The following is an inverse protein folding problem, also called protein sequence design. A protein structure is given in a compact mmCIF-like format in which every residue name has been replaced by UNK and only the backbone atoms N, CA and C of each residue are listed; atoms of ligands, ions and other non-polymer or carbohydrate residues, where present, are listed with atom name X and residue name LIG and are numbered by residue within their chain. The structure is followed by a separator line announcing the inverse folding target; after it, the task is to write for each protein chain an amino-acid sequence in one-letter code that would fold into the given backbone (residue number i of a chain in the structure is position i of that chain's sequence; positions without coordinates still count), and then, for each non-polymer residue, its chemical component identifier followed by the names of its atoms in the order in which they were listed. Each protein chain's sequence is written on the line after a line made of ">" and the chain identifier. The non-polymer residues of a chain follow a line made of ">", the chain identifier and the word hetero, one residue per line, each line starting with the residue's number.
data_IF_418974464682
#
_entry.id   IF_418974464682
#
_cell.length_a   1.000
_cell.length_b   1.000
_cell.length_c   1.000
_cell.angle_alpha   90.00
_cell.angle_beta   90.00
_cell.angle_gamma   90.00
#
_symmetry.space_group_name_H-M   'P 1'
#
loop_
_entity.id
_entity.type
_entity.pdbx_description
1 polymer ?
#
# COMPACT_ATOMS: atom_id res chain seq x y z
N UNK A 1 -23.32 11.95 -16.17
CA UNK A 1 -23.70 12.74 -17.62
C UNK A 1 -24.98 13.45 -17.99
N UNK A 2 -25.90 13.48 -17.49
CA UNK A 2 -26.95 14.01 -17.03
C UNK A 2 -26.76 15.83 -16.46
N UNK A 3 -26.68 15.39 -15.09
CA UNK A 3 -26.24 16.61 -14.01
C UNK A 3 -24.97 17.59 -14.59
N UNK A 4 -24.03 17.17 -15.06
CA UNK A 4 -22.70 17.59 -15.29
C UNK A 4 -22.43 17.99 -16.33
N UNK A 5 -23.54 17.61 -17.79
CA UNK A 5 -23.15 17.55 -19.06
C UNK A 5 -21.97 17.03 -19.40
N UNK A 6 -21.14 15.79 -19.22
CA UNK A 6 -20.41 14.82 -19.82
C UNK A 6 -20.66 13.94 -20.74
N UNK A 7 -19.25 14.21 -20.93
CA UNK A 7 -19.44 12.88 -22.68
C UNK A 7 -18.50 11.97 -22.04
N UNK A 8 -18.96 10.63 -21.63
CA UNK A 8 -18.20 9.25 -21.34
C UNK A 8 -17.58 8.23 -22.69
N UNK A 9 -16.18 8.33 -22.14
CA UNK A 9 -15.55 7.40 -23.71
C UNK A 9 -15.13 6.36 -23.21
N UNK A 10 -15.19 5.17 -23.34
CA UNK A 10 -14.55 4.04 -23.27
C UNK A 10 -13.78 3.34 -24.15
N UNK A 11 -13.72 4.21 -25.19
CA UNK A 11 -13.49 3.46 -26.67
C UNK A 11 -11.83 4.25 -27.56
N UNK A 12 -11.80 5.43 -26.99
CA UNK A 12 -10.87 6.19 -27.77
C UNK A 12 -9.27 5.76 -26.69
N UNK A 13 -9.14 5.30 -25.75
CA UNK A 13 -8.33 5.23 -25.79
C UNK A 13 -7.83 3.49 -26.01
N UNK A 14 -8.08 2.70 -25.74
CA UNK A 14 -8.24 1.29 -26.43
C UNK A 14 -7.94 1.51 -28.04
N UNK A 15 -8.15 2.14 -28.97
CA UNK A 15 -7.97 2.66 -30.37
C UNK A 15 -6.64 3.19 -30.20
N UNK A 16 -6.28 3.71 -28.97
CA UNK A 16 -4.79 4.86 -29.41
C UNK A 16 -3.78 4.12 -28.30
N UNK A 17 -2.48 3.00 -29.09
CA UNK A 17 -1.72 2.30 -28.11
C UNK A 17 -0.59 3.61 -27.16
N UNK A 18 -0.48 4.69 -27.80
CA UNK A 18 -0.13 5.67 -26.92
C UNK A 18 -0.60 6.26 -25.11
N UNK A 19 -1.70 5.94 -25.08
CA UNK A 19 -2.65 5.94 -24.15
C UNK A 19 -2.86 4.92 -23.25
N UNK A 20 -2.61 3.74 -23.38
CA UNK A 20 -3.31 2.66 -22.57
C UNK A 20 -2.72 2.75 -21.67
N UNK A 21 -1.84 3.64 -21.00
CA UNK A 21 -1.10 3.62 -19.52
C UNK A 21 -2.05 4.56 -19.12
N UNK A 22 -2.88 5.05 -19.82
CA UNK A 22 -3.66 5.86 -18.63
C UNK A 22 -5.25 5.38 -18.52
N UNK A 23 -5.39 5.58 -16.88
CA UNK A 23 -6.76 5.01 -16.75
C UNK A 23 -7.90 6.20 -17.13
N UNK A 24 -7.48 7.21 -17.13
CA UNK A 24 -8.45 8.60 -17.54
C UNK A 24 -7.72 9.53 -17.98
N UNK A 25 -8.52 10.18 -18.71
CA UNK A 25 -8.39 11.34 -19.59
C UNK A 25 -9.10 13.03 -19.77
N UNK A 26 -9.03 13.69 -19.24
CA UNK A 26 -10.50 14.83 -18.95
C UNK A 26 -9.95 16.04 -20.23
N UNK A 27 -10.58 16.46 -20.44
CA UNK A 27 -10.67 16.79 -21.60
C UNK A 27 -11.77 18.58 -21.24
N UNK A 28 -11.56 19.20 -20.54
CA UNK A 28 -12.32 20.75 -20.32
C UNK A 28 -12.95 21.54 -21.76
N UNK A 29 -14.33 21.46 -21.56
CA UNK A 29 -14.86 22.33 -22.74
C UNK A 29 -16.48 22.15 -22.59
N UNK A 30 -17.53 22.98 -23.12
CA UNK A 30 -18.82 23.06 -22.93
C UNK A 30 -19.37 21.85 -22.62
N UNK A 31 -18.84 20.66 -23.33
CA UNK A 31 -19.45 19.37 -22.75
C UNK A 31 -17.91 18.81 -22.42
N UNK A 32 -18.00 18.63 -21.37
CA UNK A 32 -16.64 18.10 -20.73
C UNK A 32 -16.47 16.32 -20.92
N UNK A 33 -15.17 15.99 -21.57
CA UNK A 33 -14.84 14.48 -22.14
C UNK A 33 -14.13 13.90 -21.30
N UNK A 34 -14.34 12.73 -20.80
CA UNK A 34 -13.41 12.04 -19.40
C UNK A 34 -13.63 10.60 -20.46
N UNK A 35 -12.42 10.25 -20.96
CA UNK A 35 -12.21 9.18 -21.98
C UNK A 35 -11.88 8.40 -20.15
N UNK A 36 -11.94 6.58 -20.56
CA UNK A 36 -12.20 5.81 -19.18
C UNK A 36 -10.98 4.32 -20.30
N UNK A 37 -10.31 4.21 -19.43
CA UNK A 37 -9.52 3.23 -19.92
C UNK A 37 -10.54 1.63 -19.68
N UNK A 38 -11.09 1.21 -20.58
CA UNK A 38 -11.98 0.01 -20.50
C UNK A 38 -11.13 -1.64 -20.27
N UNK A 39 -9.57 -1.72 -20.07
CA UNK A 39 -9.24 -2.23 -19.71
C UNK A 39 -9.44 -2.37 -17.67
N UNK A 40 -9.64 -1.18 -17.83
CA UNK A 40 -9.75 -1.30 -15.98
C UNK A 40 -11.13 -2.41 -15.53
N UNK A 41 -10.63 -2.30 -14.42
CA UNK A 41 -11.89 -3.26 -13.80
C UNK A 41 -13.42 -2.12 -13.52
N UNK A 42 -14.72 -3.14 -13.16
CA UNK A 42 -15.66 -2.37 -13.05
C UNK A 42 -15.20 -1.65 -11.63
N UNK A 43 -14.63 -1.96 -10.83
CA UNK A 43 -14.15 -0.88 -8.83
C UNK A 43 -13.86 0.29 -9.30
N UNK A 44 -12.91 0.01 -10.05
CA UNK A 44 -11.62 1.14 -10.87
C UNK A 44 -12.45 2.23 -12.07
N UNK A 45 -13.42 1.82 -12.52
CA UNK A 45 -14.08 2.66 -13.09
C UNK A 45 -14.79 3.22 -12.26
N UNK A 46 -15.44 2.62 -11.58
CA UNK A 46 -16.39 3.07 -10.70
C UNK A 46 -15.93 4.21 -9.76
N UNK A 47 -14.47 3.95 -9.63
CA UNK A 47 -13.80 5.37 -8.54
C UNK A 47 -13.69 6.35 -9.42
N UNK A 48 -12.73 5.91 -10.52
CA UNK A 48 -12.83 7.24 -11.51
C UNK A 48 -14.18 8.35 -11.83
N UNK A 49 -15.00 7.63 -11.60
CA UNK A 49 -16.43 8.35 -12.17
C UNK A 49 -16.65 8.93 -10.70
N UNK A 50 -16.77 8.52 -9.38
CA UNK A 50 -16.91 8.92 -8.09
C UNK A 50 -15.88 9.86 -7.94
N UNK A 51 -14.59 9.99 -8.05
CA UNK A 51 -13.57 11.25 -7.94
C UNK A 51 -14.29 12.32 -8.98
N UNK A 52 -14.37 12.02 -10.23
CA UNK A 52 -15.15 13.11 -11.32
C UNK A 52 -16.35 14.04 -10.17
N UNK A 53 -17.01 13.30 -9.75
CA UNK A 53 -17.90 13.70 -9.44
C UNK A 53 -17.46 14.95 -8.13
N UNK A 54 -16.58 14.25 -7.39
CA UNK A 54 -15.82 15.04 -6.66
C UNK A 54 -14.76 16.40 -6.72
N UNK A 55 -14.53 16.14 -7.74
CA UNK A 55 -13.77 17.49 -8.85
C UNK A 55 -15.25 18.61 -8.96
N UNK A 56 -16.27 17.90 -9.43
CA UNK A 56 -17.36 18.89 -9.80
C UNK A 56 -18.29 19.16 -8.45
N UNK A 57 -18.09 18.58 -7.59
CA UNK A 57 -18.94 19.17 -6.13
C UNK A 57 -18.44 20.11 -5.69
N UNK A 58 -17.12 19.53 -4.95
CA UNK A 58 -16.31 20.58 -4.51
C UNK A 58 -15.44 21.89 -5.26
N UNK A 59 -16.21 22.12 -6.05
CA UNK A 59 -15.67 23.32 -7.35
C UNK A 59 -14.06 23.25 -7.68
N UNK A 60 -13.64 22.27 -7.60
CA UNK A 60 -11.95 21.94 -7.64
C UNK A 60 -11.62 21.94 -9.26
N UNK A 61 -10.86 23.42 -9.64
CA UNK A 61 -10.30 23.34 -10.95
C UNK A 61 -9.32 23.21 -11.06
N UNK A 62 -8.74 23.55 -10.89
CA UNK A 62 -6.77 23.15 -10.97
C UNK A 62 -7.07 21.38 -10.85
N UNK A 63 -6.61 21.04 -11.84
CA UNK A 63 -6.42 19.25 -11.67
C UNK A 63 -5.76 18.58 -12.74
N UNK A 64 -5.32 17.56 -12.35
CA UNK A 64 -4.58 17.04 -13.54
C UNK A 64 -5.66 16.31 -14.76
N UNK A 65 -4.93 16.32 -15.90
CA UNK A 65 -6.05 16.34 -17.15
C UNK A 65 -5.85 14.23 -17.08
N UNK A 66 -5.16 13.62 -16.81
CA UNK A 66 -4.70 12.26 -16.37
C UNK A 66 -4.94 11.70 -15.08
N UNK A 67 -5.68 10.83 -14.69
CA UNK A 67 -5.39 9.81 -13.20
C UNK A 67 -4.24 9.58 -12.73
N UNK A 68 -2.96 9.38 -13.58
CA UNK A 68 -1.67 9.66 -13.19
C UNK A 68 -1.30 10.15 -13.93
N UNK A 69 -0.67 11.53 -14.33
CA UNK A 69 0.19 12.60 -14.81
C UNK A 69 1.57 12.28 -15.09
N UNK A 70 2.18 12.40 -15.77
CA UNK A 70 3.63 12.50 -16.08
C UNK A 70 3.91 13.56 -15.60
N UNK A 71 3.79 14.26 -15.62
CA UNK A 71 3.78 15.91 -15.13
C UNK A 71 3.21 16.84 -14.05
N UNK A 72 3.23 16.91 -12.77
CA UNK A 72 2.75 17.54 -12.01
C UNK A 72 3.45 18.67 -11.73
N UNK A 73 2.20 19.85 -12.25
CA UNK A 73 2.33 21.34 -12.76
C UNK A 73 2.11 22.58 -11.57
N UNK A 74 1.78 22.40 -10.09
CA UNK A 74 1.72 22.66 -8.84
C UNK A 74 0.82 21.58 -7.92
N UNK A 75 1.16 22.31 -6.48
CA UNK A 75 0.84 21.69 -5.52
C UNK A 75 -0.29 22.22 -5.25
N UNK A 76 -1.49 23.20 -5.97
CA UNK A 76 -2.83 23.09 -5.74
C UNK A 76 -3.39 22.30 -6.52
N UNK A 77 -2.91 21.85 -7.80
CA UNK A 77 -3.46 20.03 -8.46
C UNK A 77 -2.92 18.92 -7.69
N UNK A 78 -2.19 18.88 -7.02
CA UNK A 78 -2.03 17.82 -6.52
C UNK A 78 -3.20 17.74 -4.85
N UNK A 79 -2.84 18.92 -4.41
CA UNK A 79 -4.13 19.33 -3.47
C UNK A 79 -5.65 18.86 -4.10
N UNK A 80 -5.91 19.11 -4.89
CA UNK A 80 -7.24 19.37 -5.28
C UNK A 80 -7.50 17.59 -5.83
N UNK A 81 -6.35 16.89 -6.53
CA UNK A 81 -6.04 15.73 -6.87
C UNK A 81 -7.10 15.02 -5.74
N UNK A 82 -6.21 14.71 -4.73
CA UNK A 82 -6.16 14.39 -2.93
C UNK A 82 -7.81 14.90 -2.83
N UNK A 83 -8.20 15.89 -2.25
CA UNK A 83 -9.51 16.31 -2.40
C UNK A 83 -10.97 15.50 -3.20
N UNK A 84 -10.09 15.22 -4.46
CA UNK A 84 -11.23 14.95 -5.11
C UNK A 84 -11.25 13.44 -5.01
N UNK A 85 -9.95 12.63 -4.40
CA UNK A 85 -9.95 11.02 -4.28
C UNK A 85 -10.21 10.87 -3.11
N UNK A 86 -10.50 12.06 -2.19
CA UNK A 86 -10.62 11.47 -0.70
C UNK A 86 -12.59 11.21 -0.77
N UNK A 87 -12.41 12.84 -1.40
CA UNK A 87 -14.60 12.97 -1.87
C UNK A 87 -15.07 11.28 -2.42
N UNK A 88 -14.09 10.74 -3.55
CA UNK A 88 -14.51 9.59 -4.33
C UNK A 88 -14.63 8.27 -3.35
N UNK A 89 -13.19 8.05 -2.39
CA UNK A 89 -13.55 7.05 -1.49
C UNK A 89 -14.71 7.12 -0.20
N UNK A 90 -15.06 8.63 0.28
CA UNK A 90 -15.81 8.97 0.59
C UNK A 90 -17.48 8.39 0.62
N UNK A 91 -18.11 9.05 -0.74
CA UNK A 91 -18.82 8.57 -1.50
C UNK A 91 -19.13 7.11 -1.90
N UNK A 92 -17.78 6.15 -2.07
CA UNK A 92 -18.12 4.42 -2.31
C UNK A 92 -18.11 4.10 -0.95
N UNK A 93 -17.56 4.46 -0.23
CA UNK A 93 -17.54 3.93 1.42
C UNK A 93 -18.09 4.94 2.34
N UNK A 94 -19.38 5.43 2.67
CA UNK A 94 -19.83 5.95 3.53
C UNK A 94 -19.32 5.29 5.13
N UNK A 95 -19.00 6.67 5.42
CA UNK A 95 -18.36 6.49 7.02
C UNK A 95 -18.87 5.57 8.00
N UNK A 96 -20.08 5.56 8.16
CA UNK A 96 -21.19 5.08 9.12
C UNK A 96 -21.04 3.59 8.89
N UNK A 97 -20.62 2.98 7.37
CA UNK A 97 -21.31 1.91 7.26
C UNK A 97 -19.48 0.72 7.73
N UNK A 98 -18.48 1.69 7.13
CA UNK A 98 -17.04 1.15 7.58
C UNK A 98 -16.44 0.85 8.59
N UNK A 99 -17.34 2.21 9.47
CA UNK A 99 -16.57 2.18 10.97
C UNK A 99 -17.43 1.04 11.60
N UNK A 100 -19.24 0.76 11.26
CA UNK A 100 -19.56 -0.07 12.01
C UNK A 100 -18.75 -1.82 11.35
N UNK A 101 -18.38 -1.85 10.17
CA UNK A 101 -17.81 -3.08 9.53
C UNK A 101 -16.20 -3.47 10.42
N UNK A 102 -15.38 -2.66 10.56
CA UNK A 102 -14.08 -2.12 11.24
C UNK A 102 -14.37 -2.65 12.80
N UNK A 103 -15.30 -2.13 13.29
CA UNK A 103 -15.87 -2.51 14.60
C UNK A 103 -15.96 -3.83 14.60
N UNK A 104 -16.84 -4.56 13.30
CA UNK A 104 -17.40 -5.96 13.48
C UNK A 104 -15.89 -7.05 12.89
N UNK A 105 -14.88 -6.44 12.20
CA UNK A 105 -13.61 -6.88 12.24
C UNK A 105 -12.85 -7.20 13.52
N UNK A 106 -12.72 -6.19 13.95
CA UNK A 106 -11.86 -5.67 15.02
C UNK A 106 -12.36 -6.56 16.37
N UNK A 107 -13.50 -6.99 16.50
CA UNK A 107 -14.43 -7.37 17.97
C UNK A 107 -14.08 -8.71 17.31
N UNK A 108 -13.55 -9.37 16.35
CA UNK A 108 -13.33 -10.76 15.84
C UNK A 108 -12.01 -11.34 17.06
N UNK A 109 -12.31 -12.24 18.18
CA UNK A 109 -11.15 -12.70 18.37
C UNK A 109 -9.73 -13.81 18.05
N UNK A 110 -10.44 -14.07 16.75
CA UNK A 110 -9.91 -15.07 16.02
C UNK A 110 -9.75 -14.43 14.31
N UNK A 111 -8.63 -14.45 13.86
CA UNK A 111 -8.24 -13.95 12.56
C UNK A 111 -8.90 -14.59 11.52
N UNK A 112 -9.81 -14.63 10.22
CA UNK A 112 -10.66 -14.57 8.99
C UNK A 112 -10.40 -14.09 8.09
N UNK A 113 -9.85 -14.16 7.03
CA UNK A 113 -9.85 -13.12 5.61
C UNK A 113 -10.79 -12.89 5.25
N UNK A 114 -12.13 -13.46 5.79
CA UNK A 114 -13.76 -13.53 4.65
C UNK A 114 -14.19 -12.10 4.94
N UNK A 115 -14.01 -11.29 6.49
CA UNK A 115 -14.90 -10.17 6.45
C UNK A 115 -14.02 -9.34 5.64
N UNK A 116 -12.46 -9.39 5.55
CA UNK A 116 -11.57 -7.96 5.08
C UNK A 116 -12.24 -8.12 3.32
N UNK A 117 -12.31 -9.53 3.09
CA UNK A 117 -12.41 -9.39 1.02
C UNK A 117 -14.44 -9.14 1.11
N UNK A 118 -15.50 -9.73 2.19
CA UNK A 118 -16.52 -9.22 2.22
C UNK A 118 -17.00 -7.69 2.14
N UNK A 119 -15.51 -7.16 2.53
CA UNK A 119 -15.45 -5.29 2.34
C UNK A 119 -15.33 -4.90 0.74
N UNK A 120 -14.48 -5.85 0.49
CA UNK A 120 -14.44 -5.15 -1.22
C UNK A 120 -15.49 -5.75 -1.97
N UNK A 121 -16.21 -6.72 -1.76
CA UNK A 121 -17.32 -7.16 -2.32
C UNK A 121 -18.73 -6.06 -1.93
N UNK A 122 -18.75 -5.82 -0.81
CA UNK A 122 -19.81 -5.16 -0.07
C UNK A 122 -19.47 -3.41 -0.52
N UNK A 123 -18.66 -3.08 -0.73
CA UNK A 123 -18.19 -1.43 -1.55
C UNK A 123 -17.85 -1.27 -3.08
N UNK A 124 -17.61 -2.68 -3.70
CA UNK A 124 -17.64 -2.43 -4.76
C UNK A 124 -15.93 -1.73 -4.97
N UNK A 125 -14.97 -2.24 -4.00
CA UNK A 125 -13.62 -1.03 -4.13
C UNK A 125 -12.69 -2.16 -4.04
N UNK A 126 -11.30 -1.63 -4.78
CA UNK A 126 -10.31 -2.19 -4.76
C UNK A 126 -9.48 -2.41 -3.21
N UNK A 127 -8.49 -3.29 -3.06
CA UNK A 127 -7.96 -3.64 -1.87
C UNK A 127 -7.20 -1.96 -1.51
N UNK A 128 -6.34 -1.19 -2.15
CA UNK A 128 -5.96 0.00 -2.19
C UNK A 128 -6.83 0.92 -2.05
N UNK A 129 -7.99 1.34 -2.94
CA UNK A 129 -9.13 2.06 -1.85
C UNK A 129 -9.57 1.94 -0.69
N UNK A 130 -10.05 0.43 -0.01
CA UNK A 130 -10.45 0.03 0.77
C UNK A 130 -9.11 0.78 2.44
N UNK A 131 -7.84 0.19 1.83
CA UNK A 131 -6.55 0.52 2.94
C UNK A 131 -6.95 2.15 2.94
N UNK A 132 -6.58 2.70 1.68
CA UNK A 132 -6.84 4.07 2.26
C UNK A 132 -8.31 4.52 3.24
N UNK A 133 -8.70 4.47 2.61
CA UNK A 133 -10.21 4.61 3.56
C UNK A 133 -9.85 4.18 4.99
N UNK A 134 -8.86 3.28 5.32
CA UNK A 134 -8.50 2.84 6.66
C UNK A 134 -7.84 3.74 7.17
N UNK A 135 -6.56 4.13 6.55
CA UNK A 135 -5.92 5.16 6.72
C UNK A 135 -6.70 6.76 7.01
N UNK A 136 -7.56 6.81 6.91
CA UNK A 136 -8.25 8.02 6.83
C UNK A 136 -9.46 8.06 8.22
N UNK A 137 -9.52 6.58 8.57
CA UNK A 137 -10.93 6.48 9.56
C UNK A 137 -10.27 5.79 10.61
N UNK A 138 -9.60 4.77 10.66
CA UNK A 138 -8.77 3.97 11.99
C UNK A 138 -8.23 4.94 13.46
N UNK A 139 -7.36 5.69 12.55
CA UNK A 139 -6.80 6.47 13.89
C UNK A 139 -7.66 7.68 14.38
N UNK A 140 -8.24 8.21 13.72
CA UNK A 140 -9.42 9.03 14.43
C UNK A 140 -10.99 8.04 14.93
N UNK A 141 -11.81 7.18 14.81
CA UNK A 141 -12.26 6.42 15.48
C UNK A 141 -12.16 5.33 16.21
N UNK A 142 -11.00 4.81 15.82
CA UNK A 142 -10.26 3.79 17.06
C UNK A 142 -9.36 3.87 17.60
N UNK A 143 -8.44 5.20 17.72
CA UNK A 143 -7.31 5.30 18.24
C UNK A 143 -6.25 5.29 17.82
N UNK A 144 -5.70 4.01 17.60
CA UNK A 144 -4.99 3.26 16.53
C UNK A 144 -4.32 3.94 15.12
N UNK A 145 -2.81 4.40 15.50
CA UNK A 145 -1.69 4.58 14.29
C UNK A 145 -1.14 3.76 13.70
N UNK A 146 -1.93 3.74 12.17
CA UNK A 146 -1.16 2.59 11.19
C UNK A 146 -0.15 3.23 10.21
N UNK A 147 0.53 2.66 9.32
CA UNK A 147 1.47 2.27 8.33
C UNK A 147 0.98 1.92 7.07
N UNK A 148 0.85 2.61 5.85
CA UNK A 148 0.48 1.73 4.62
C UNK A 148 1.74 1.79 3.44
N UNK A 149 1.93 0.33 3.39
CA UNK A 149 2.90 0.66 1.94
C UNK A 149 2.30 -0.15 0.87
N UNK A 150 2.87 -0.18 -0.12
CA UNK A 150 2.38 -0.27 -1.66
C UNK A 150 3.42 -1.22 -2.17
N UNK A 151 4.08 -2.08 -2.73
CA UNK A 151 5.04 -2.93 -3.55
C UNK A 151 4.48 -2.89 -4.72
N UNK A 152 5.45 -2.59 -5.89
CA UNK A 152 5.80 -3.78 -7.36
C UNK A 152 6.38 -4.23 -7.04
N UNK A 153 6.14 -5.36 -7.71
CA UNK A 153 7.01 -6.43 -8.31
C UNK A 153 6.48 -6.83 -9.83
N UNK A 154 8.08 -7.00 -10.64
CA UNK A 154 7.80 -7.90 -11.87
C UNK A 154 8.13 -8.98 -12.31
N UNK A 155 7.75 -9.76 -12.52
CA UNK A 155 7.55 -11.20 -12.57
C UNK A 155 9.90 -11.59 -12.75
N UNK A 156 10.28 -12.42 -12.43
CA UNK A 156 11.45 -12.30 -12.64
C UNK A 156 12.57 -11.24 -12.43
N UNK A 157 12.52 -10.11 -11.81
CA UNK A 157 13.32 -9.06 -12.02
C UNK A 157 13.89 -9.10 -10.15
N UNK A 158 13.67 -9.96 -9.32
CA UNK A 158 13.94 -10.17 -8.33
C UNK A 158 14.52 -8.86 -7.30
N UNK A 159 13.56 -8.08 -7.77
CA UNK A 159 13.28 -6.60 -7.09
C UNK A 159 12.06 -6.13 -7.09
N UNK A 160 11.87 -5.74 -5.60
CA UNK A 160 10.77 -4.82 -5.31
C UNK A 160 10.87 -3.55 -5.02
N UNK A 161 9.65 -2.87 -5.02
CA UNK A 161 9.88 -1.36 -5.60
C UNK A 161 8.49 -0.88 -4.49
N UNK A 162 8.87 -0.05 -3.46
CA UNK A 162 7.70 0.36 -2.55
C UNK A 162 7.61 1.73 -3.58
N UNK A 163 6.21 1.94 -4.15
CA UNK A 163 5.48 2.78 -4.81
C UNK A 163 5.19 3.84 -4.08
N UNK A 164 4.31 3.58 -3.06
CA UNK A 164 3.28 4.50 -2.08
C UNK A 164 3.83 4.06 -0.39
N UNK A 165 3.69 4.97 -0.02
CA UNK A 165 3.96 5.26 1.62
C UNK A 165 3.37 6.61 2.15
N UNK A 166 2.58 6.04 3.60
CA UNK A 166 2.34 6.71 4.33
C UNK A 166 2.58 5.80 5.92
N UNK A 167 2.79 6.67 7.01
CA UNK A 167 3.38 6.12 8.35
C UNK A 167 3.42 7.06 9.42
N UNK A 168 2.19 6.41 9.79
CA UNK A 168 1.68 7.55 11.07
C UNK A 168 2.24 6.93 12.68
N UNK A 169 3.08 5.65 12.41
CA UNK A 169 3.09 4.87 13.48
C UNK A 169 4.72 4.56 13.64
N UNK A 170 5.64 5.52 12.65
CA UNK A 170 7.26 5.40 13.47
C UNK A 170 7.72 3.82 13.06
N UNK A 171 7.09 3.24 11.99
CA UNK A 171 8.05 2.09 11.42
C UNK A 171 8.87 2.57 10.41
N UNK A 172 10.09 2.24 10.90
CA UNK A 172 11.78 2.40 10.03
C UNK A 172 11.09 1.74 8.51
N UNK A 173 11.24 2.70 7.64
CA UNK A 173 11.26 2.26 6.10
C UNK A 173 12.37 2.99 5.71
N UNK A 174 13.33 2.27 5.15
CA UNK A 174 14.58 2.56 3.99
C UNK A 174 13.77 3.25 2.86
N UNK A 175 13.79 4.68 3.00
CA UNK A 175 13.62 5.34 1.60
C UNK A 175 13.90 6.50 1.10
N UNK A 176 14.53 6.63 -0.05
CA UNK A 176 15.42 7.37 -0.29
C UNK A 176 15.85 7.19 -2.18
N UNK A 177 16.22 8.31 -2.51
CA UNK A 177 16.85 8.56 -3.82
C UNK A 177 17.75 7.92 -3.72
N UNK A 178 18.15 6.29 -5.10
CA UNK A 178 19.36 5.36 -4.74
C UNK A 178 19.72 4.53 -3.77
N UNK A 179 18.60 4.17 -3.05
CA UNK A 179 18.43 3.47 -2.34
C UNK A 179 18.72 2.01 -3.01
N UNK A 180 20.01 1.56 -3.50
CA UNK A 180 20.19 -0.03 -4.00
C UNK A 180 20.29 -0.96 -2.85
N UNK A 181 18.95 -0.95 -1.82
CA UNK A 181 19.14 -1.98 -0.72
C UNK A 181 18.05 -3.16 -1.38
N UNK A 182 18.14 -4.29 -0.91
CA UNK A 182 16.97 -5.37 -0.55
C UNK A 182 16.16 -5.29 0.37
N UNK A 183 15.18 -4.66 0.60
CA UNK A 183 13.79 -5.01 1.52
C UNK A 183 13.73 -6.32 1.87
N UNK A 184 13.77 -6.37 3.05
CA UNK A 184 13.57 -7.52 3.91
C UNK A 184 12.18 -8.74 3.22
N UNK A 185 12.90 -9.62 2.35
CA UNK A 185 11.73 -10.50 2.39
C UNK A 185 10.66 -11.43 2.76
N UNK A 186 11.14 -11.03 3.99
CA UNK A 186 10.12 -11.23 5.42
C UNK A 186 8.90 -10.58 5.70
N UNK A 187 8.90 -9.08 4.87
CA UNK A 187 8.39 -8.47 5.08
C UNK A 187 6.50 -9.01 4.35
N UNK A 188 5.46 -8.51 5.32
CA UNK A 188 3.90 -9.05 4.96
C UNK A 188 3.76 -8.60 2.95
N UNK A 189 4.72 -7.51 2.81
CA UNK A 189 4.30 -6.84 1.43
C UNK A 189 5.52 -7.51 0.37
N UNK A 190 6.58 -8.05 0.74
CA UNK A 190 6.75 -8.20 0.12
C UNK A 190 6.73 -9.88 -0.19
N UNK A 191 6.71 -11.01 1.17
CA UNK A 191 5.82 -12.44 1.07
C UNK A 191 4.69 -12.44 0.13
N UNK A 192 4.21 -11.57 0.61
CA UNK A 192 2.81 -11.66 -0.36
C UNK A 192 2.95 -11.50 -1.83
N UNK A 193 3.81 -10.73 -2.51
CA UNK A 193 4.50 -10.61 -3.81
C UNK A 193 4.88 -11.83 -4.26
N UNK A 194 5.84 -12.63 -3.52
CA UNK A 194 6.50 -13.99 -3.41
C UNK A 194 5.58 -15.05 -3.88
N UNK A 195 4.85 -15.48 -2.43
CA UNK A 195 4.22 -15.87 -2.22
C UNK A 195 3.20 -16.13 -4.12
N UNK A 196 2.57 -15.33 -4.28
CA UNK A 196 1.78 -14.87 -5.76
C UNK A 196 2.70 -15.76 -6.93
N UNK A 197 4.37 -15.11 -6.82
CA UNK A 197 4.84 -15.81 -7.99
C UNK A 197 4.97 -17.09 -7.80
N UNK A 198 4.94 -17.79 -6.74
CA UNK A 198 5.13 -19.42 -6.17
C UNK A 198 3.91 -20.23 -6.54
N UNK A 199 2.70 -19.49 -6.62
CA UNK A 199 1.65 -20.28 -6.79
C UNK A 199 1.26 -20.62 -8.19
N UNK A 200 0.77 -21.93 -8.46
CA UNK A 200 0.30 -22.35 -9.74
C UNK A 200 -0.56 -21.86 -10.58
N UNK A 201 -1.72 -20.28 -10.08
CA UNK A 201 -2.41 -19.61 -10.78
C UNK A 201 -1.90 -18.10 -9.88
N UNK A 202 -1.65 -17.22 -10.62
CA UNK A 202 -1.60 -15.64 -10.15
C UNK A 202 -3.35 -15.41 -9.98
N UNK A 203 -4.01 -14.23 -9.01
CA UNK A 203 -4.98 -13.74 -8.95
C UNK A 203 -4.88 -12.31 -9.92
N UNK A 204 -5.46 -12.60 -11.04
CA UNK A 204 -5.79 -11.39 -12.06
C UNK A 204 -6.51 -10.25 -11.25
N UNK A 205 -6.70 -9.17 -11.76
CA UNK A 205 -7.71 -8.51 -11.45
C UNK A 205 -9.15 -8.58 -11.12
N UNK A 206 -10.06 -9.59 -11.49
CA UNK A 206 -10.70 -10.05 -11.87
C UNK A 206 -11.35 -10.97 -10.67
N UNK A 207 -10.09 -11.52 -10.06
CA UNK A 207 -10.15 -13.03 -8.99
C UNK A 207 -10.23 -12.17 -7.69
N UNK A 208 -10.69 -13.07 -6.44
CA UNK A 208 -10.32 -12.43 -5.35
C UNK A 208 -8.76 -12.23 -5.06
N UNK A 209 -8.28 -11.49 -4.80
CA UNK A 209 -6.67 -10.97 -4.35
C UNK A 209 -6.55 -11.81 -2.91
N UNK A 210 -5.27 -12.61 -3.06
CA UNK A 210 -4.57 -13.21 -2.30
C UNK A 210 -4.44 -12.40 -1.07
N UNK A 211 -4.63 -12.90 0.37
CA UNK A 211 -4.79 -11.96 1.91
C UNK A 211 -3.93 -12.59 2.56
N UNK A 212 -3.09 -11.49 3.16
CA UNK A 212 -2.31 -12.05 4.37
C UNK A 212 -2.16 -11.43 5.32
N UNK A 213 -1.81 -11.60 6.41
CA UNK A 213 -1.48 -11.42 7.71
C UNK A 213 -0.90 -11.72 8.62
N UNK A 214 0.00 -11.30 9.44
CA UNK A 214 1.68 -11.19 10.41
C UNK A 214 1.29 -10.75 11.01
N UNK A 215 2.07 -11.15 12.09
CA UNK A 215 2.99 -10.32 13.39
C UNK A 215 4.83 -10.14 12.90
N UNK A 216 4.64 -8.40 12.65
CA UNK A 216 6.24 -8.54 12.44
C UNK A 216 6.85 -8.04 13.55
N UNK A 217 8.00 -9.17 14.19
CA UNK A 217 9.17 -7.68 15.07
C UNK A 217 10.41 -7.57 14.57
N UNK A 218 10.51 -6.37 14.46
CA UNK A 218 11.70 -5.90 14.07
C UNK A 218 12.99 -6.34 14.88
N UNK A 219 13.78 -7.23 14.77
CA UNK A 219 15.27 -7.80 15.56
C UNK A 219 15.81 -7.06 16.47
N UNK A 220 16.35 -5.88 15.61
CA UNK A 220 16.80 -5.07 16.74
C UNK A 220 15.86 -4.07 17.89
N UNK A 221 14.81 -3.37 17.10
CA UNK A 221 14.21 -2.87 18.37
C UNK A 221 12.48 -3.43 19.48
N UNK A 222 12.98 -4.78 18.61
CA UNK A 222 11.91 -5.64 18.99
C UNK A 222 10.79 -4.98 18.99
N UNK A 223 10.40 -3.94 18.10
CA UNK A 223 8.95 -3.44 17.81
C UNK A 223 8.05 -4.95 17.02
N UNK A 224 6.59 -4.14 17.44
CA UNK A 224 6.01 -5.32 16.78
C UNK A 224 4.94 -4.42 15.80
N UNK A 225 4.72 -5.04 15.25
CA UNK A 225 3.72 -5.03 13.93
C UNK A 225 2.62 -5.89 13.56
N UNK A 226 1.22 -6.20 14.02
CA UNK A 226 0.04 -6.61 13.11
C UNK A 226 -0.11 -5.94 11.67
N UNK A 227 0.57 -6.69 10.77
CA UNK A 227 0.23 -6.35 9.07
C UNK A 227 -0.78 -7.09 8.69
N UNK A 228 -1.73 -6.84 7.88
CA UNK A 228 -2.80 -7.28 6.86
C UNK A 228 -2.45 -6.60 5.32
N UNK A 229 -3.02 -7.59 4.56
CA UNK A 229 -2.30 -7.12 3.59
C UNK A 229 -2.97 -8.19 2.24
N UNK A 230 -3.56 -7.52 1.20
CA UNK A 230 -3.43 -7.90 0.20
C UNK A 230 -2.73 -8.14 -0.70
N UNK A 231 -2.24 -9.04 -1.87
CA UNK A 231 -1.45 -8.84 -3.25
C UNK A 231 -3.11 -9.40 -4.25
N UNK A 232 -2.29 -8.72 -5.75
CA UNK A 232 -3.31 -9.16 -7.15
C UNK A 232 -2.06 -8.79 -8.15
N UNK A 233 -2.44 -8.95 -9.07
CA UNK A 233 -1.97 -8.34 -11.00
C UNK A 233 -2.55 -6.86 -10.79
N UNK A 234 -1.52 -6.24 -11.60
CA UNK A 234 -2.32 -4.71 -12.19
C UNK A 234 -2.86 -4.78 -13.50
N UNK A 235 -3.95 -4.59 -13.65
CA UNK A 235 -4.70 -4.19 -14.58
C UNK A 235 -4.40 -3.38 -15.93
N UNK A 236 -2.94 -2.81 -16.01
CA UNK A 236 -2.81 -1.90 -16.70
C UNK A 236 -1.28 -2.15 -17.14
N UNK A 237 -0.87 -3.08 -16.34
CA UNK A 237 0.67 -3.47 -16.26
C UNK A 237 0.95 -5.28 -16.11
N UNK A 238 0.53 -5.76 -17.31
CA UNK A 238 0.55 -7.39 -17.18
C UNK A 238 2.24 -7.61 -16.95
N UNK A 239 2.22 -8.95 -16.36
CA UNK A 239 3.52 -9.32 -15.30
C UNK A 239 3.73 -8.56 -14.25
N UNK A 240 3.28 -7.91 -13.85
CA UNK A 240 3.68 -6.51 -12.53
C UNK A 240 2.26 -6.81 -11.52
N UNK A 241 2.65 -7.33 -10.13
CA UNK A 241 2.15 -7.81 -9.25
C UNK A 241 2.32 -6.71 -8.13
N UNK A 242 1.12 -6.10 -7.46
CA UNK A 242 1.51 -5.34 -6.55
C UNK A 242 0.92 -5.71 -4.98
N UNK A 243 1.37 -5.53 -4.31
CA UNK A 243 0.98 -5.79 -2.65
C UNK A 243 0.12 -4.34 -2.30
N UNK A 244 -0.67 -4.28 -1.56
CA UNK A 244 -0.85 -3.59 -0.62
C UNK A 244 -1.10 -3.99 0.97
N UNK A 245 -0.26 -3.37 1.97
CA UNK A 245 -0.65 -3.21 3.35
C UNK A 245 -1.19 -2.56 4.27
N UNK A 246 -1.69 -2.42 5.20
CA UNK A 246 -1.94 -1.57 6.21
C UNK A 246 -1.24 -2.33 7.84
N UNK A 247 -0.20 -1.82 8.30
CA UNK A 247 0.39 -2.12 9.89
C UNK A 247 0.24 -1.61 10.70
N UNK A 248 -0.31 -2.25 12.05
CA UNK A 248 -0.65 -1.41 13.77
C UNK A 248 0.79 -1.57 14.05
N UNK A 249 1.23 -0.84 15.06
CA UNK A 249 2.33 -0.71 15.85
C UNK A 249 1.50 -1.18 17.26
N UNK A 250 2.21 -2.29 17.90
CA UNK A 250 1.60 -3.42 19.23
C UNK A 250 2.10 -2.29 20.13
N UNK A 251 0.85 -1.90 20.22
CA UNK A 251 1.03 -0.80 21.76
C UNK A 251 -0.04 -1.78 22.68
N UNK A 252 -0.02 -1.68 23.97
CA UNK A 252 -0.54 -2.02 25.23
C UNK A 252 -2.28 -2.64 24.83
N UNK A 253 -2.63 -0.86 24.20
CA UNK A 253 -4.26 -0.62 24.63
C UNK A 253 -4.53 -1.08 23.17
N UNK A 254 -3.36 -1.64 21.93
CA UNK A 254 -3.92 -2.15 20.46
C UNK A 254 -4.68 -3.52 20.35
N UNK A 255 -4.55 -4.32 21.48
CA UNK A 255 -5.02 -5.59 21.87
C UNK A 255 -6.28 -5.68 22.61
N UNK A 256 -6.82 -4.30 23.25
CA UNK A 256 -8.03 -4.14 23.16
C UNK A 256 -8.79 -3.68 21.53
N UNK A 257 -8.74 -3.07 21.40
CA UNK A 257 -8.90 -3.12 19.96
C UNK A 257 -9.57 -3.40 18.61
N UNK A 258 -8.24 -4.25 18.86
CA UNK A 258 -7.71 -5.45 17.53
C UNK A 258 -8.08 -6.28 18.27
N UNK A 259 -8.93 -7.14 18.97
CA UNK A 259 -9.05 -8.78 19.58
C UNK A 259 -8.08 -9.55 18.85
N UNK A 260 -8.42 -9.81 17.64
CA UNK A 260 -7.70 -11.07 17.10
C UNK A 260 -6.43 -10.65 16.76
N UNK A 261 -5.55 -9.46 17.42
CA UNK A 261 -3.98 -9.31 17.41
C UNK A 261 -3.53 -10.21 18.69
N UNK A 262 -4.41 -10.68 19.31
CA UNK A 262 -4.00 -12.25 20.28
C UNK A 262 -3.88 -13.32 19.88
N UNK A 263 -4.52 -13.71 18.47
CA UNK A 263 -4.38 -15.01 18.04
C UNK A 263 -3.58 -15.84 17.83
N UNK A 264 -3.27 -16.90 18.50
CA UNK A 264 -2.25 -17.40 17.99
C UNK A 264 -1.84 -18.11 16.72
N UNK A 265 -2.59 -18.12 15.82
CA UNK A 265 -2.76 -18.83 14.30
C UNK A 265 -1.54 -17.73 13.83
N UNK A 266 -1.73 -16.31 13.88
CA UNK A 266 -1.27 -15.06 13.24
C UNK A 266 0.60 -15.30 13.36
N UNK A 267 1.15 -16.16 12.34
CA UNK A 267 2.56 -16.43 12.25
C UNK A 267 2.97 -14.90 13.19
N UNK A 268 4.33 -14.95 13.68
CA UNK A 268 4.95 -13.99 14.57
C UNK A 268 6.26 -14.41 13.45
N UNK A 269 6.57 -13.50 12.91
CA UNK A 269 7.61 -13.43 11.95
C UNK A 269 8.84 -12.37 12.68
N UNK A 270 10.11 -12.55 12.29
CA UNK A 270 11.38 -11.80 12.81
C UNK A 270 11.62 -10.92 11.22
N UNK A 271 11.83 -9.63 11.22
CA UNK A 271 12.11 -8.51 9.82
C UNK A 271 13.04 -7.96 10.49
N UNK A 272 14.01 -7.63 9.55
CA UNK A 272 14.44 -6.04 9.07
C UNK A 272 14.20 -5.08 8.54
N UNK A 273 14.85 -4.00 8.26
CA UNK A 273 14.76 -3.08 7.13
C UNK A 273 15.00 -3.80 5.64
N UNK A 274 16.44 -3.93 5.44
CA UNK A 274 16.73 -4.34 4.28
C UNK A 274 17.84 -5.69 4.50
N UNK A 275 17.78 -6.38 3.56
CA UNK A 275 19.02 -7.39 4.06
C UNK A 275 20.59 -7.00 3.89
N UNK A 276 21.01 -6.34 3.11
CA UNK A 276 22.05 -5.54 3.72
C UNK A 276 22.31 -4.81 5.05
N UNK A 277 21.73 -4.41 6.00
CA UNK A 277 21.52 -3.89 7.14
C UNK A 277 20.82 -5.05 8.53
N UNK A 278 20.99 -6.47 7.79
CA UNK A 278 20.06 -7.48 8.86
C UNK A 278 20.92 -8.35 9.29
N UNK A 279 21.21 -8.14 10.97
CA UNK A 279 22.01 -9.00 11.78
C UNK A 279 21.19 -10.83 11.75
N UNK A 280 20.51 -11.30 11.43
CA UNK A 280 20.19 -12.00 11.29
C UNK A 280 21.09 -13.36 10.64
N UNK A 281 21.66 -14.43 10.76
CA UNK A 281 22.21 -15.22 10.42
C UNK A 281 21.59 -16.33 9.48
N UNK A 282 22.46 -16.92 8.21
CA UNK A 282 21.84 -17.55 7.27
C UNK A 282 20.93 -18.67 7.57
N UNK A 283 21.28 -19.43 8.97
CA UNK A 283 20.32 -20.33 10.03
C UNK A 283 19.23 -19.66 9.99
N UNK A 284 19.00 -18.45 10.67
CA UNK A 284 18.22 -17.59 10.85
C UNK A 284 17.25 -17.32 10.15
N UNK A 285 17.89 -16.72 8.76
CA UNK A 285 17.16 -16.48 7.47
C UNK A 285 17.28 -16.48 6.44
N UNK A 286 16.75 -17.81 6.05
CA UNK A 286 16.82 -18.24 4.68
C UNK A 286 16.25 -17.07 3.52
N UNK A 287 15.41 -16.46 3.62
CA UNK A 287 15.01 -15.49 2.53
C UNK A 287 15.61 -14.35 2.41
N UNK A 288 16.66 -14.54 2.87
CA UNK A 288 18.11 -13.38 2.45
C UNK A 288 18.49 -13.47 1.20
N UNK A 289 17.97 -11.92 0.41
CA UNK A 289 18.63 -11.67 -0.83
C UNK A 289 20.16 -11.69 -1.04
N UNK A 290 20.74 -10.62 -0.35
CA UNK A 290 22.32 -10.72 0.02
C UNK A 290 22.81 -10.48 1.25
N UNK A 291 24.15 -10.44 1.16
CA UNK A 291 24.66 -10.75 2.20
C UNK A 291 24.63 -8.94 3.05
N UNK A 292 25.18 -8.98 4.44
CA UNK A 292 24.56 -7.63 5.28
C UNK A 292 26.09 -7.19 5.58
N UNK A 293 26.38 -6.28 3.68
CA UNK A 293 27.24 -6.06 3.94
C UNK A 293 27.45 -4.26 4.69
N UNK A 294 26.37 -3.62 4.29
CA UNK A 294 26.10 -2.16 5.21
C UNK A 294 26.45 -2.89 7.14
N UNK A 295 25.94 -3.72 7.50
CA UNK A 295 26.05 -3.98 8.74
C UNK A 295 27.36 -3.78 9.00
N UNK A 296 27.96 -4.92 8.79
CA UNK A 296 29.76 -5.56 8.63
C UNK A 296 30.72 -3.68 8.35
N UNK A 297 30.17 -2.84 7.72
CA UNK A 297 30.65 -1.20 7.84
C UNK A 297 30.46 -1.06 8.95
N UNK A 298 29.57 -0.93 8.76
CA UNK A 298 28.89 -0.24 10.52
C UNK A 298 29.39 -1.03 11.58
N UNK A 299 29.66 -2.57 11.73
CA UNK A 299 30.67 -2.70 12.62
C UNK A 299 32.03 -2.32 12.90
N UNK A 300 32.59 -2.24 11.58
CA UNK A 300 33.73 -1.57 11.00
C UNK A 300 34.62 -0.23 12.09
N UNK A 301 33.33 0.46 11.33
CA UNK A 301 33.21 2.10 11.60
C UNK A 301 33.57 1.72 12.88
N UNK A 302 32.13 0.87 14.33
CA UNK A 302 32.33 1.66 15.42
C UNK A 302 33.26 0.96 15.89
N UNK A 303 33.89 -0.06 15.54
CA UNK A 303 35.33 -0.58 16.50
C UNK A 303 35.91 0.31 15.85
N UNK A 304 36.52 1.14 14.90
CA UNK A 304 37.68 1.95 14.80
C UNK A 304 37.37 3.11 15.95
N UNK A 305 35.84 3.44 15.91
CA UNK A 305 35.63 4.66 17.17
C UNK A 305 36.09 3.96 18.21
N UNK A 306 35.70 2.88 18.59
CA UNK A 306 35.99 2.81 20.01
C UNK A 306 37.65 2.35 20.31
N UNK A 307 38.23 2.11 19.19
CA UNK A 307 39.68 2.12 19.26
C UNK A 307 40.29 3.26 19.86
N UNK A 308 39.76 4.46 19.03
CA UNK A 308 40.09 5.66 19.28
C UNK A 308 40.18 6.30 20.55
N UNK A 309 38.59 6.22 21.04
CA UNK A 309 37.93 6.38 21.77
C UNK A 309 38.92 5.90 23.37
N UNK A 310 39.47 4.59 22.99
CA UNK A 310 40.00 4.32 24.10
C UNK A 310 42.00 4.44 24.45
N UNK A 311 42.24 5.14 23.08
CA UNK A 311 43.56 5.83 23.14
C UNK A 311 43.42 7.31 23.70
N UNK A 312 42.29 8.18 23.26
CA UNK A 312 42.04 9.58 23.61
C UNK A 312 41.83 9.54 25.26
N UNK A 313 41.57 8.82 26.00
CA UNK A 313 41.28 8.29 27.50
C UNK A 313 42.52 7.46 28.23
N UNK A 314 43.51 7.37 27.70
CA UNK A 314 44.85 7.02 28.13
C UNK A 314 45.96 8.39 28.40
N UNK A 315 45.20 9.00 27.57
CA UNK A 315 46.19 10.53 27.77
C UNK A 315 45.49 11.44 28.69
#
# INVERSE_FOLDING_TARGET
>A
QEKYGYQIDLETIATRPALIKYRSVFFEGRKPRLLINNSLNPQQIKFILAREVGYQYLKLKERSFASTPDQINSFQQILNDFKAAYFGGALLMPRAHIIADLQHLFEQTTWSAHLLLAMLDKYHVTPEMLFYRFSELIPQFFGVKLHFLRFHHRHNSGTYQLVKQLNMNQLIVPSGIGLLEHYCRRWLSVRLLSDMESAETVPTTSDQPYVGIQMSEFVETQDKFLCLGFSRELSLSPGVTSSVIVGFRVEPELKNTIRFAHDPAIQQVIINETCERCPLTAEQCRERAVEPTILWEEQKQRDRKLALMQIQNQV
#
